data_IF_500422978781
#
_entry.id   IF_500422978781
#
_cell.length_a   1.000
_cell.length_b   1.000
_cell.length_c   1.000
_cell.angle_alpha   90.00
_cell.angle_beta   90.00
_cell.angle_gamma   90.00
#
_symmetry.space_group_name_H-M   'P 1'
#
loop_
_entity.id
_entity.type
_entity.pdbx_description
1 polymer ?
#
# COMPACT_ATOMS: atom_id res chain seq x y z
N UNK A 1 -7.10 -9.71 12.32
CA UNK A 1 -7.05 -8.63 12.26
C UNK A 1 -7.51 -8.55 11.13
N UNK A 2 -8.03 -7.17 10.74
CA UNK A 2 -8.83 -7.18 9.40
C UNK A 2 -8.69 -6.25 8.55
N UNK A 3 -8.12 -6.36 6.95
CA UNK A 3 -8.28 -4.89 6.45
C UNK A 3 -8.90 -4.79 5.65
N UNK A 4 -9.15 -3.03 6.18
CA UNK A 4 -9.88 -2.64 5.57
C UNK A 4 -10.16 -2.41 4.04
N UNK A 5 -11.02 -2.47 2.90
CA UNK A 5 -10.34 -2.45 1.37
C UNK A 5 -10.33 -0.93 1.30
N UNK A 6 -9.12 -1.07 0.63
CA UNK A 6 -8.19 0.25 -0.36
C UNK A 6 -8.35 0.02 -1.56
N UNK A 7 -8.47 1.07 -2.03
CA UNK A 7 -8.29 0.78 -4.16
C UNK A 7 -7.65 2.23 -4.17
N UNK A 8 -7.17 2.04 -5.36
CA UNK A 8 -6.04 3.20 -6.01
C UNK A 8 -7.48 4.37 -6.81
N UNK A 9 -6.91 4.92 -6.71
CA UNK A 9 -8.51 6.23 -7.36
C UNK A 9 -8.55 5.40 -9.18
N UNK A 10 -10.22 5.69 -9.82
CA UNK A 10 -10.23 4.78 -11.04
C UNK A 10 -10.02 5.92 -12.00
N UNK A 11 -9.74 6.74 -11.95
CA UNK A 11 -8.92 7.28 -12.83
C UNK A 11 -7.41 7.79 -12.74
N UNK A 12 -6.52 6.43 -13.22
CA UNK A 12 -5.28 7.07 -13.27
C UNK A 12 -4.39 7.04 -14.44
N UNK A 13 -3.07 7.67 -14.59
CA UNK A 13 -2.64 7.83 -16.34
C UNK A 13 -1.35 7.58 -15.90
N UNK A 14 -0.80 7.26 -16.84
CA UNK A 14 0.75 7.34 -16.99
C UNK A 14 1.19 8.85 -16.85
N UNK A 15 2.38 8.26 -15.92
CA UNK A 15 2.99 9.74 -15.36
C UNK A 15 2.59 10.15 -14.06
N UNK A 16 1.26 9.77 -13.64
CA UNK A 16 0.69 10.19 -12.65
C UNK A 16 1.42 9.94 -11.26
N UNK A 17 1.20 10.55 -9.94
CA UNK A 17 1.54 10.24 -8.89
C UNK A 17 -0.15 9.99 -8.05
N UNK A 18 0.33 8.46 -7.31
CA UNK A 18 -0.77 7.73 -6.77
C UNK A 18 -0.39 7.46 -5.00
N UNK A 19 -1.38 7.93 -3.87
CA UNK A 19 -1.07 7.23 -3.08
C UNK A 19 -2.40 6.63 -2.28
N UNK A 20 -2.00 5.43 -2.02
CA UNK A 20 -3.45 4.56 -1.19
C UNK A 20 -3.08 4.40 0.26
N UNK A 21 -3.75 4.55 1.54
CA UNK A 21 -3.65 4.29 2.63
C UNK A 21 -4.64 2.88 3.35
N UNK A 22 -3.75 1.90 3.45
CA UNK A 22 -4.43 0.30 4.00
C UNK A 22 -4.24 0.67 5.49
N UNK A 23 -5.55 0.21 5.58
CA UNK A 23 -5.38 -0.04 7.30
C UNK A 23 -5.92 -1.09 7.97
N UNK A 24 -5.55 -1.44 8.84
CA UNK A 24 -5.22 -2.97 9.51
C UNK A 24 -6.02 -2.97 10.72
N UNK A 25 -7.18 -3.17 11.30
CA UNK A 25 -7.86 -3.24 12.64
C UNK A 25 -7.73 -4.53 12.96
N UNK A 26 -7.02 -4.80 14.33
CA UNK A 26 -7.17 -5.36 15.39
C UNK A 26 -7.58 -5.11 16.09
N UNK A 27 -8.44 -6.36 16.48
CA UNK A 27 -9.13 -6.86 18.07
C UNK A 27 -8.19 -6.84 19.69
N UNK A 28 -7.17 -7.34 19.48
CA UNK A 28 -6.25 -6.79 20.15
C UNK A 28 -5.41 -6.13 20.66
N UNK A 29 -5.03 -5.64 21.81
CA UNK A 29 -4.29 -4.18 22.04
C UNK A 29 -2.98 -4.60 22.26
N UNK A 30 -2.38 -5.82 22.26
CA UNK A 30 -1.04 -6.50 22.48
C UNK A 30 -0.08 -7.13 21.42
N UNK A 31 -0.13 -6.44 20.01
CA UNK A 31 0.38 -6.85 19.08
C UNK A 31 1.32 -5.48 18.41
N UNK A 32 2.40 -5.53 18.55
CA UNK A 32 2.63 -4.67 17.25
C UNK A 32 2.42 -5.56 15.78
N UNK A 33 1.40 -4.48 14.88
CA UNK A 33 1.26 -4.60 13.22
C UNK A 33 2.17 -4.24 12.68
N UNK A 34 2.87 -5.44 12.27
CA UNK A 34 4.00 -4.88 10.89
C UNK A 34 3.41 -5.05 9.40
N UNK A 35 2.58 -3.92 9.16
CA UNK A 35 2.27 -3.65 8.02
C UNK A 35 3.37 -3.92 6.82
N UNK A 36 2.76 -4.96 5.75
CA UNK A 36 3.98 -5.50 4.59
C UNK A 36 2.81 -5.08 3.37
N UNK A 37 3.37 -4.81 2.14
CA UNK A 37 3.01 -4.39 1.33
C UNK A 37 3.47 -5.44 0.08
N UNK A 38 2.64 -6.24 -0.46
CA UNK A 38 2.75 -6.85 -1.65
C UNK A 38 2.08 -6.45 -2.82
N UNK A 39 2.41 -7.07 -4.39
CA UNK A 39 2.33 -6.67 -5.60
C UNK A 39 2.22 -7.99 -6.50
N UNK A 40 0.75 -8.61 -6.67
CA UNK A 40 1.26 -10.09 -7.12
C UNK A 40 1.81 -10.98 -6.77
N UNK A 41 1.42 -11.04 -5.68
CA UNK A 41 2.03 -11.94 -4.52
C UNK A 41 3.37 -12.00 -4.29
N UNK A 42 4.76 -10.81 -4.62
CA UNK A 42 5.61 -10.12 -4.16
C UNK A 42 5.68 -8.89 -3.72
N UNK A 43 7.01 -9.12 -2.70
CA UNK A 43 7.26 -7.98 -1.26
C UNK A 43 7.88 -6.95 -3.01
N UNK A 44 7.41 -5.88 -2.12
CA UNK A 44 7.17 -4.37 -3.42
C UNK A 44 8.91 -3.77 -2.74
N UNK A 45 9.93 -3.57 -3.60
CA UNK A 45 10.75 -3.10 -3.86
C UNK A 45 10.33 -1.21 -3.67
N UNK A 46 11.00 -0.56 -2.56
CA UNK A 46 10.99 0.62 -2.64
C UNK A 46 11.94 1.22 -3.27
N UNK A 47 11.99 2.68 -3.54
CA UNK A 47 13.18 3.29 -4.44
C UNK A 47 12.50 4.95 -5.06
N UNK A 48 13.00 5.55 -5.54
CA UNK A 48 12.61 6.94 -5.88
C UNK A 48 11.33 7.09 -6.36
N UNK A 49 10.91 5.68 -7.21
CA UNK A 49 9.23 5.89 -7.45
C UNK A 49 8.23 5.93 -6.54
N UNK A 50 8.12 3.96 -6.19
CA UNK A 50 7.60 4.03 -5.21
C UNK A 50 8.18 3.71 -3.12
N UNK A 51 7.32 4.61 -2.66
CA UNK A 51 7.61 4.38 -1.14
C UNK A 51 6.68 4.00 -0.39
N UNK A 52 7.07 3.54 0.69
CA UNK A 52 5.71 2.74 1.73
C UNK A 52 6.70 3.77 2.46
N UNK A 53 5.37 3.88 3.85
CA UNK A 53 5.43 4.77 5.03
C UNK A 53 4.05 4.24 6.13
N UNK A 54 4.86 3.86 7.33
CA UNK A 54 3.61 3.79 8.26
C UNK A 54 3.44 5.25 8.80
N UNK A 55 1.82 5.44 8.73
CA UNK A 55 1.40 6.15 9.02
C UNK A 55 0.83 6.32 10.83
N UNK A 56 0.50 4.94 11.30
CA UNK A 56 0.41 4.69 12.49
C UNK A 56 1.08 3.20 12.83
N UNK A 57 0.86 2.50 13.96
CA UNK A 57 1.07 1.34 14.18
C UNK A 57 -0.55 0.49 13.79
N UNK A 58 -1.07 0.90 13.25
CA UNK A 58 -2.17 0.36 12.20
C UNK A 58 -2.74 0.68 10.93
N UNK A 59 -1.52 1.71 10.45
CA UNK A 59 -1.89 2.21 9.40
C UNK A 59 -0.72 2.65 8.06
N UNK A 60 -0.91 2.21 6.88
CA UNK A 60 0.22 2.20 6.09
C UNK A 60 0.12 2.71 5.32
N UNK A 61 1.31 3.65 4.14
CA UNK A 61 0.99 4.65 3.47
C UNK A 61 1.84 3.81 1.94
N UNK A 62 1.51 3.42 0.93
CA UNK A 62 1.66 2.92 -0.07
C UNK A 62 1.77 4.09 -1.18
N UNK A 63 3.09 4.71 -1.58
CA UNK A 63 3.30 5.82 -2.60
C UNK A 63 3.73 5.04 -3.82
N UNK A 64 3.24 5.88 -5.26
CA UNK A 64 3.89 5.55 -6.64
C UNK A 64 3.64 7.24 -7.45
N UNK A 65 4.61 7.20 -8.04
CA UNK A 65 5.08 8.62 -8.67
C UNK A 65 5.66 8.28 -9.85
N UNK A 66 4.96 9.08 -11.02
CA UNK A 66 5.30 8.23 -12.43
C UNK A 66 4.72 7.33 -13.15
N UNK A 67 3.69 6.90 -12.68
CA UNK A 67 3.01 5.76 -13.13
C UNK A 67 3.60 4.99 -14.55
N UNK A 68 3.50 3.83 -14.34
CA UNK A 68 4.11 3.00 -15.36
C UNK A 68 3.20 1.95 -15.81
N UNK A 69 3.38 1.68 -17.15
CA UNK A 69 2.31 0.11 -17.48
C UNK A 69 2.85 -1.38 -16.55
N UNK A 70 3.94 -0.60 -15.96
CA UNK A 70 4.66 -2.24 -14.74
C UNK A 70 4.15 -2.20 -13.69
N UNK A 71 3.64 -0.69 -12.92
CA UNK A 71 2.60 -0.62 -12.07
C UNK A 71 1.78 -1.08 -12.45
N UNK A 72 1.05 -2.03 -13.20
CA UNK A 72 0.04 -2.47 -13.20
C UNK A 72 -0.14 -3.78 -11.80
N UNK A 73 -1.32 -4.25 -11.49
CA UNK A 73 -1.23 -5.51 -10.82
C UNK A 73 -1.95 -5.19 -9.44
N UNK A 74 -2.03 -6.65 -8.52
CA UNK A 74 -3.15 -6.54 -7.68
C UNK A 74 -2.01 -6.12 -6.21
N UNK A 75 -2.51 -4.88 -5.73
CA UNK A 75 -1.64 -4.55 -4.12
C UNK A 75 -2.50 -5.13 -3.55
N UNK A 76 -1.62 -5.83 -2.18
CA UNK A 76 -2.21 -6.50 -1.00
C UNK A 76 -1.27 -6.03 0.24
N UNK A 77 -1.95 -5.29 1.18
CA UNK A 77 -1.39 -5.24 2.30
C UNK A 77 -2.07 -5.74 3.57
N UNK A 78 -0.82 -6.74 4.49
CA UNK A 78 -1.42 -7.51 5.48
C UNK A 78 -1.04 -6.86 7.14
#
# INVERSE_FOLDING_TARGET
>A
PRVQEFSFPSMVSLGDRVAVVCFVMQSTKDQSVRITWTKNGHEIETGDRISISALSDFASTLTVRQIRVEDVGNYTCT
#
